data_IF_490218891800
#
_entry.id   IF_490218891800
#
_cell.length_a   1.000
_cell.length_b   1.000
_cell.length_c   1.000
_cell.angle_alpha   90.00
_cell.angle_beta   90.00
_cell.angle_gamma   90.00
#
_symmetry.space_group_name_H-M   'P 1'
#
loop_
_entity.id
_entity.type
_entity.pdbx_description
1 polymer ?
#
# COMPACT_ATOMS: atom_id res chain seq x y z
N UNK A 1 1.58 -18.61 26.31
CA UNK A 1 1.99 -17.78 24.85
C UNK A 1 2.71 -16.52 24.69
N UNK A 2 4.12 -16.51 24.80
CA UNK A 2 4.97 -15.59 24.76
C UNK A 2 4.81 -14.58 23.92
N UNK A 3 4.69 -13.13 24.02
CA UNK A 3 5.05 -12.03 23.19
C UNK A 3 6.36 -11.57 23.04
N UNK A 4 6.70 -11.40 21.95
CA UNK A 4 8.49 -10.84 21.66
C UNK A 4 8.21 -9.31 21.29
N UNK A 5 9.14 -8.52 21.51
CA UNK A 5 9.03 -7.21 21.17
C UNK A 5 10.59 -6.66 20.35
N UNK A 6 11.14 -6.93 19.58
CA UNK A 6 12.60 -6.30 19.04
C UNK A 6 13.51 -7.38 19.32
N UNK A 7 13.20 -9.07 19.81
CA UNK A 7 14.21 -9.57 20.04
C UNK A 7 14.37 -10.06 21.65
N UNK A 8 13.36 -9.02 22.75
CA UNK A 8 13.50 -8.89 23.78
C UNK A 8 12.32 -9.53 24.10
N UNK A 9 12.10 -10.34 25.38
CA UNK A 9 10.69 -11.25 26.33
C UNK A 9 10.70 -10.16 27.23
N UNK A 10 9.55 -10.00 26.52
CA UNK A 10 8.18 -9.38 27.82
C UNK A 10 8.27 -9.75 29.07
N UNK A 11 9.20 -9.52 29.73
CA UNK A 11 8.64 -10.49 31.61
C UNK A 11 7.49 -9.93 31.80
N UNK A 12 7.07 -10.79 32.47
CA UNK A 12 5.26 -11.32 33.14
C UNK A 12 5.02 -9.82 33.65
N UNK A 13 6.05 -8.61 33.95
CA UNK A 13 5.68 -7.25 34.85
C UNK A 13 5.87 -6.09 33.63
N UNK A 14 6.49 -6.15 32.66
CA UNK A 14 6.25 -5.17 31.56
C UNK A 14 4.80 -4.98 31.30
N UNK A 15 4.65 -3.78 31.51
CA UNK A 15 3.69 -3.19 31.00
C UNK A 15 3.50 -2.81 29.65
N UNK A 16 2.42 -3.53 29.00
CA UNK A 16 2.50 -3.32 27.26
C UNK A 16 2.24 -1.99 26.55
N UNK A 17 3.52 -1.62 26.40
CA UNK A 17 3.47 -0.16 25.25
C UNK A 17 2.26 0.29 24.99
N UNK A 18 1.95 1.53 25.28
CA UNK A 18 0.50 2.14 24.74
C UNK A 18 -0.04 2.02 23.52
N UNK A 19 0.69 2.10 22.45
CA UNK A 19 1.05 1.83 21.10
C UNK A 19 0.37 0.70 20.76
N UNK A 20 0.28 -0.72 21.67
CA UNK A 20 -0.16 -2.10 21.14
C UNK A 20 -1.55 -1.75 21.89
N UNK A 21 -1.84 -1.33 23.12
CA UNK A 21 -3.12 -1.23 23.76
C UNK A 21 -4.51 -0.96 22.97
N UNK A 22 -5.31 -1.36 22.79
CA UNK A 22 -6.58 -1.45 22.39
C UNK A 22 -7.20 -0.29 23.05
N UNK A 23 -7.42 0.73 22.25
CA UNK A 23 -8.33 2.03 22.53
C UNK A 23 -9.28 1.96 22.54
N UNK A 24 -10.29 2.06 21.37
CA UNK A 24 -11.82 1.94 21.19
C UNK A 24 -12.26 1.56 19.82
N UNK A 25 -13.31 1.56 19.52
CA UNK A 25 -13.95 1.02 18.09
C UNK A 25 -13.97 2.71 17.35
N UNK A 26 -13.69 2.74 15.94
CA UNK A 26 -13.74 3.92 15.20
C UNK A 26 -15.28 3.44 14.42
N UNK A 27 -16.37 4.83 14.61
CA UNK A 27 -17.38 4.69 13.24
C UNK A 27 -16.86 5.86 12.28
N UNK A 28 -17.88 5.88 11.71
CA UNK A 28 -17.72 7.13 10.32
C UNK A 28 -18.23 8.74 11.16
N UNK A 29 -17.83 8.70 12.34
CA UNK A 29 -18.49 9.88 12.83
C UNK A 29 -16.85 10.48 12.91
N UNK A 30 -15.94 9.55 13.33
CA UNK A 30 -14.74 9.86 13.92
C UNK A 30 -13.92 10.06 13.02
N UNK A 31 -12.90 11.33 12.87
CA UNK A 31 -12.13 12.02 12.33
C UNK A 31 -10.54 11.15 12.30
N UNK A 32 -9.50 10.84 11.10
CA UNK A 32 -8.52 9.67 11.66
C UNK A 32 -7.54 11.16 11.86
N UNK A 33 -7.42 12.25 11.76
CA UNK A 33 -6.67 13.45 11.60
C UNK A 33 -6.73 13.84 12.74
N UNK A 34 -7.78 13.34 13.99
CA UNK A 34 -7.78 13.74 15.15
C UNK A 34 -7.71 12.31 16.05
N UNK A 35 -7.39 11.13 15.98
CA UNK A 35 -7.09 10.32 16.15
C UNK A 35 -4.98 10.26 16.17
N UNK A 36 -4.66 11.06 17.54
CA UNK A 36 -3.33 11.24 17.63
C UNK A 36 -2.52 10.10 19.01
N UNK A 37 -3.78 10.16 20.11
CA UNK A 37 -3.01 8.91 21.27
C UNK A 37 -2.50 7.81 20.69
N UNK A 38 -1.43 7.26 21.38
CA UNK A 38 -0.98 5.99 20.87
C UNK A 38 -1.39 5.14 20.96
N UNK A 39 -1.99 3.93 20.05
CA UNK A 39 -2.52 2.65 20.32
C UNK A 39 -3.32 2.30 19.08
N UNK A 40 -4.15 0.91 19.07
CA UNK A 40 -5.24 -0.14 18.89
C UNK A 40 -6.57 0.13 18.47
N UNK A 41 -6.81 0.74 17.62
CA UNK A 41 -8.35 1.58 16.94
C UNK A 41 -8.90 0.39 16.35
N UNK A 42 -9.60 0.29 15.91
CA UNK A 42 -10.96 -0.91 15.31
C UNK A 42 -12.12 -0.14 14.90
N UNK A 43 -11.77 0.26 12.87
CA UNK A 43 -12.95 0.69 12.25
C UNK A 43 -14.13 -0.36 12.21
N UNK A 44 -15.08 0.40 12.36
CA UNK A 44 -16.63 -1.28 12.60
C UNK A 44 -17.20 -0.50 11.06
N UNK A 45 -17.38 -1.61 10.15
CA UNK A 45 -18.34 -1.35 9.00
C UNK A 45 -18.44 -0.13 8.18
N UNK A 46 -18.23 1.16 8.24
CA UNK A 46 -17.63 2.13 7.64
C UNK A 46 -16.63 2.95 7.74
N UNK A 47 -16.11 3.47 6.96
CA UNK A 47 -14.90 4.10 6.84
C UNK A 47 -14.88 5.15 7.76
N UNK A 48 -14.15 5.55 8.83
CA UNK A 48 -14.00 7.12 9.63
C UNK A 48 -13.46 8.20 8.37
N UNK A 49 -14.11 9.23 8.55
CA UNK A 49 -13.74 10.25 7.84
C UNK A 49 -11.88 10.37 7.90
N UNK A 50 -11.31 11.03 6.63
CA UNK A 50 -10.15 11.38 6.59
C UNK A 50 -9.69 9.91 6.26
N UNK A 51 -9.81 8.51 6.12
CA UNK A 51 -9.22 7.66 5.91
C UNK A 51 -8.85 7.40 4.50
N UNK A 52 -8.22 6.03 4.44
CA UNK A 52 -7.37 5.86 3.12
C UNK A 52 -9.17 5.54 1.88
N UNK A 53 -8.97 5.96 0.74
CA UNK A 53 -9.92 5.79 -0.04
C UNK A 53 -10.25 4.19 -0.67
N UNK A 54 -10.82 3.44 -0.14
CA UNK A 54 -10.75 2.56 -0.17
C UNK A 54 -12.43 1.44 -1.35
N UNK A 55 -12.08 1.23 -2.05
CA UNK A 55 -13.54 0.73 -3.41
C UNK A 55 -14.25 -0.07 -2.10
N UNK A 56 -13.76 -0.83 -1.24
CA UNK A 56 -14.65 -1.87 -0.31
C UNK A 56 -15.87 -1.01 0.60
N UNK A 57 -16.83 -1.42 0.20
CA UNK A 57 -18.18 -0.49 1.30
C UNK A 57 -18.34 -1.45 2.60
N UNK A 58 -17.25 -1.76 3.32
CA UNK A 58 -17.45 -2.87 4.28
C UNK A 58 -16.09 -2.47 5.22
N UNK A 59 -15.86 -1.35 5.34
CA UNK A 59 -14.03 -1.30 5.71
C UNK A 59 -14.23 -1.10 6.69
N UNK A 60 -13.71 -2.57 7.56
CA UNK A 60 -13.20 -3.12 8.77
C UNK A 60 -11.64 -3.05 8.58
N UNK A 61 -11.29 -2.83 9.77
CA UNK A 61 -9.59 -2.36 9.52
C UNK A 61 -9.49 -1.98 11.23
N UNK A 62 -7.63 -2.54 10.90
CA UNK A 62 -6.79 -1.88 12.30
C UNK A 62 -6.08 -0.89 12.21
N UNK A 63 -6.62 0.08 13.03
CA UNK A 63 -5.63 1.68 12.70
C UNK A 63 -4.48 1.38 13.95
N UNK A 64 -3.23 1.05 13.54
CA UNK A 64 -2.28 1.29 14.94
C UNK A 64 -2.04 3.04 14.75
N UNK A 65 -1.54 3.23 16.09
CA UNK A 65 -1.39 5.26 16.03
C UNK A 65 0.10 4.66 16.61
N UNK A 66 1.13 5.70 16.80
CA UNK A 66 1.92 5.57 17.42
C UNK A 66 2.87 7.31 16.81
N UNK A 67 3.73 7.90 18.16
CA UNK A 67 4.07 8.91 18.79
C UNK A 67 5.67 8.49 18.05
N UNK A 68 6.22 9.45 16.97
CA UNK A 68 7.26 9.10 15.92
C UNK A 68 7.98 10.42 17.21
N UNK A 69 7.57 11.04 17.38
CA UNK A 69 8.14 12.31 18.18
C UNK A 69 7.07 13.26 18.63
N UNK A 70 7.70 14.57 19.37
CA UNK A 70 6.85 14.92 20.00
C UNK A 70 5.41 15.78 19.25
N UNK A 71 6.02 16.13 17.95
CA UNK A 71 4.95 16.50 17.03
C UNK A 71 4.51 16.23 15.82
N UNK A 72 4.84 14.43 15.46
CA UNK A 72 4.70 13.79 14.41
C UNK A 72 4.24 12.49 14.85
N UNK A 73 3.02 11.99 14.57
CA UNK A 73 2.09 11.08 14.36
C UNK A 73 2.29 9.76 13.29
N UNK A 74 2.59 8.75 13.83
CA UNK A 74 2.50 8.13 12.82
C UNK A 74 1.28 6.74 12.45
N UNK A 75 0.62 6.80 11.16
CA UNK A 75 -0.74 5.94 11.67
C UNK A 75 0.04 4.45 10.38
N UNK A 76 -0.89 3.87 10.42
CA UNK A 76 -0.90 2.32 10.00
C UNK A 76 -2.40 1.81 9.95
N UNK A 77 -2.72 1.83 9.03
CA UNK A 77 -3.95 1.06 8.91
C UNK A 77 -4.06 -0.13 7.75
N UNK A 78 -4.11 -1.40 8.40
CA UNK A 78 -4.51 -2.61 7.83
C UNK A 78 -5.62 -2.77 7.67
N UNK A 79 -6.19 -3.09 6.32
CA UNK A 79 -7.79 -2.98 5.96
C UNK A 79 -8.00 -5.24 6.57
N UNK A 80 -9.02 -5.08 6.75
CA UNK A 80 -9.58 -6.55 7.13
C UNK A 80 -9.11 -7.80 5.83
N UNK A 81 -9.48 -7.88 4.75
CA UNK A 81 -8.64 -8.59 3.84
C UNK A 81 -7.45 -8.81 4.03
N UNK A 82 -6.54 -7.95 5.21
CA UNK A 82 -4.98 -7.92 5.11
C UNK A 82 -4.14 -7.68 4.64
N UNK A 83 -4.88 -7.43 2.46
CA UNK A 83 -3.94 -7.38 1.53
C UNK A 83 -3.70 -6.26 1.29
N UNK A 84 -3.95 -4.78 2.24
CA UNK A 84 -3.87 -3.80 1.82
C UNK A 84 -3.04 -2.83 3.84
N UNK A 85 -2.04 -2.54 3.00
CA UNK A 85 -1.61 -1.61 4.31
C UNK A 85 -1.43 -0.41 3.50
N UNK A 86 -2.42 0.71 4.80
CA UNK A 86 -1.92 2.14 4.37
C UNK A 86 -1.28 2.70 5.21
N UNK A 87 -0.18 3.88 5.29
CA UNK A 87 0.15 4.47 5.92
C UNK A 87 -0.08 6.13 5.81
N UNK A 88 0.57 6.67 6.86
CA UNK A 88 0.80 8.26 6.70
C UNK A 88 1.58 8.47 8.00
N UNK A 89 2.29 9.93 7.60
CA UNK A 89 2.97 10.87 8.78
C UNK A 89 2.25 11.65 9.39
N UNK A 90 1.35 12.30 10.25
CA UNK A 90 0.60 13.33 10.33
C UNK A 90 1.49 14.72 11.29
N UNK A 91 1.37 15.84 10.89
CA UNK A 91 2.08 16.73 12.35
C UNK A 91 1.02 17.32 12.81
N UNK A 92 0.90 17.20 14.33
CA UNK A 92 -0.08 18.22 14.71
C UNK A 92 0.26 19.86 14.86
N UNK A 93 1.65 19.98 14.81
CA UNK A 93 2.09 21.47 15.45
C UNK A 93 1.71 21.78 13.62
N UNK A 94 1.99 21.64 12.56
CA UNK A 94 1.87 22.09 11.04
C UNK A 94 0.76 22.23 10.67
N UNK A 95 -0.75 21.12 11.56
CA UNK A 95 -1.69 20.53 10.97
C UNK A 95 -1.50 20.05 9.51
N UNK A 96 -0.19 19.33 9.20
CA UNK A 96 -0.20 18.88 8.23
C UNK A 96 -0.48 17.21 8.14
N UNK A 97 -1.78 17.25 7.05
CA UNK A 97 -2.51 15.62 6.97
C UNK A 97 -2.30 15.24 5.79
N UNK A 98 -1.30 14.61 5.45
CA UNK A 98 -0.80 14.21 4.21
C UNK A 98 -1.83 13.13 3.85
N UNK A 99 -2.26 12.62 2.51
CA UNK A 99 -2.72 11.63 2.41
C UNK A 99 -2.32 10.21 2.14
N UNK A 100 -3.01 9.32 2.92
CA UNK A 100 -2.43 7.76 2.79
C UNK A 100 -1.80 7.39 1.66
N UNK A 101 -0.77 6.37 2.06
CA UNK A 101 0.06 6.06 1.50
C UNK A 101 -0.23 4.04 1.41
N UNK A 102 -0.85 3.15 0.40
CA UNK A 102 -0.29 2.37 -0.03
C UNK A 102 0.64 1.92 0.03
N UNK A 103 0.64 0.83 1.26
CA UNK A 103 2.21 -0.32 0.62
C UNK A 103 1.84 -1.13 -0.51
N UNK A 104 3.26 -0.89 -1.39
CA UNK A 104 3.02 -2.25 -2.28
C UNK A 104 3.52 -3.47 -1.87
N UNK A 105 3.00 -4.19 -2.71
CA UNK A 105 2.63 -6.10 -2.37
C UNK A 105 3.43 -6.66 -3.29
N UNK A 106 3.78 -8.06 -2.93
CA UNK A 106 4.43 -8.64 -3.99
C UNK A 106 3.51 -8.92 -5.15
N UNK A 107 2.14 -9.08 -5.14
CA UNK A 107 1.08 -9.05 -6.61
C UNK A 107 0.76 -7.49 -7.03
N UNK A 108 1.44 -6.40 -6.66
CA UNK A 108 2.01 -5.76 -7.46
C UNK A 108 3.18 -5.39 -8.28
N UNK A 109 4.19 -6.13 -7.89
CA UNK A 109 5.36 -6.40 -8.66
C UNK A 109 5.01 -7.39 -9.63
N UNK A 110 4.38 -8.49 -9.22
CA UNK A 110 4.15 -9.54 -10.18
C UNK A 110 3.15 -8.76 -11.66
N UNK A 111 1.99 -8.18 -11.10
CA UNK A 111 1.54 -6.44 -12.13
C UNK A 111 2.04 -6.19 -12.62
N UNK A 112 3.15 -5.50 -12.26
CA UNK A 112 4.47 -4.82 -13.15
C UNK A 112 4.90 -5.63 -14.04
N UNK A 113 5.78 -6.68 -13.53
CA UNK A 113 6.27 -7.84 -14.23
C UNK A 113 5.43 -8.08 -15.64
N UNK A 114 4.52 -8.92 -15.21
CA UNK A 114 2.97 -8.74 -16.26
C UNK A 114 3.17 -7.58 -17.84
N UNK A 115 3.08 -6.79 -17.22
CA UNK A 115 2.75 -5.32 -17.83
C UNK A 115 3.99 -5.24 -18.90
N UNK A 116 5.36 -5.05 -17.86
CA UNK A 116 6.65 -5.47 -18.92
C UNK A 116 6.37 -6.32 -19.67
N UNK A 117 6.09 -7.51 -19.72
CA UNK A 117 6.38 -8.43 -20.54
C UNK A 117 5.73 -8.35 -21.60
N UNK A 118 4.44 -7.97 -21.51
CA UNK A 118 3.23 -7.33 -22.54
C UNK A 118 3.80 -6.40 -23.78
N UNK A 119 4.37 -5.73 -23.21
CA UNK A 119 5.17 -4.39 -23.60
C UNK A 119 6.24 -4.67 -24.46
N UNK A 120 7.06 -5.82 -23.92
CA UNK A 120 8.32 -6.03 -24.83
C UNK A 120 8.11 -7.21 -25.75
N UNK A 121 6.40 -8.04 -25.76
CA UNK A 121 6.07 -8.75 -26.53
C UNK A 121 5.54 -7.80 -28.41
N UNK A 122 4.62 -6.61 -27.11
CA UNK A 122 4.49 -5.79 -28.50
C UNK A 122 5.74 -5.01 -29.60
N UNK A 123 6.22 -4.41 -28.72
CA UNK A 123 7.77 -4.11 -29.45
C UNK A 123 8.69 -5.56 -29.95
N UNK A 124 8.76 -6.36 -30.00
CA UNK A 124 8.92 -7.51 -30.57
C UNK A 124 8.55 -7.44 -31.69
N UNK A 125 7.27 -7.82 -31.56
CA UNK A 125 6.10 -7.80 -32.58
C UNK A 125 6.23 -7.07 -33.79
N UNK A 126 6.20 -6.00 -33.63
CA UNK A 126 6.79 -4.63 -34.10
C UNK A 126 8.17 -4.42 -34.61
N UNK A 127 9.12 -5.06 -34.41
CA UNK A 127 10.34 -5.33 -34.77
C UNK A 127 10.31 -6.18 -36.17
N UNK A 128 9.93 -7.52 -35.82
CA UNK A 128 9.54 -8.97 -36.43
C UNK A 128 8.99 -8.28 -37.95
N UNK A 129 7.59 -7.54 -37.90
CA UNK A 129 6.77 -7.20 -38.60
C UNK A 129 7.31 -6.19 -39.60
N UNK A 130 8.69 -5.50 -39.32
CA UNK A 130 9.22 -4.49 -40.07
C UNK A 130 10.34 -5.11 -40.95
N UNK A 131 11.24 -6.04 -40.09
CA UNK A 131 12.34 -6.77 -40.41
C UNK A 131 11.32 -7.86 -41.67
N UNK A 132 10.13 -8.30 -41.89
CA UNK A 132 9.57 -9.26 -42.90
C UNK A 132 9.44 -8.59 -43.73
N UNK A 133 8.15 -6.81 -43.69
CA UNK A 133 8.08 -6.16 -44.83
C UNK A 133 9.90 -5.82 -45.66
N UNK A 134 10.56 -5.71 -44.90
CA UNK A 134 11.56 -5.23 -45.42
C UNK A 134 12.48 -6.19 -46.01
N UNK A 135 12.36 -7.38 -45.51
CA UNK A 135 13.14 -8.76 -46.69
C UNK A 135 11.96 -9.03 -47.55
N UNK A 136 11.02 -8.84 -47.52
CA UNK A 136 9.74 -9.27 -48.26
C UNK A 136 10.25 -8.19 -49.65
N UNK A 137 10.17 -6.96 -49.57
CA UNK A 137 10.50 -5.80 -50.13
C UNK A 137 11.92 -6.27 -50.95
N UNK A 138 13.06 -6.68 -50.62
CA UNK A 138 13.99 -6.76 -51.29
C UNK A 138 13.96 -8.39 -52.00
N UNK A 139 13.10 -9.15 -51.68
CA UNK A 139 13.29 -10.36 -52.19
C UNK A 139 12.14 -10.17 -53.27
N UNK A 140 10.73 -9.81 -53.19
CA UNK A 140 9.74 -9.12 -54.41
C UNK A 140 10.91 -8.78 -55.25
N UNK A 141 11.66 -7.42 -54.96
CA UNK A 141 12.50 -7.06 -55.62
C UNK A 141 13.36 -8.31 -56.93
N UNK A 142 13.80 -9.21 -56.62
CA UNK A 142 14.57 -10.32 -56.98
C UNK A 142 13.99 -10.38 -58.53
N UNK A 143 13.09 -9.17 -59.56
CA UNK A 143 13.70 -9.30 -60.55
C UNK A 143 15.21 -8.77 -60.83
N UNK A 144 16.42 -8.79 -59.68
CA UNK A 144 17.57 -8.44 -60.20
C UNK A 144 17.92 -8.63 -61.19
N UNK A 145 17.79 -8.48 -62.35
CA UNK A 145 18.82 -9.44 -63.59
C UNK A 145 20.32 -9.87 -63.17
N UNK A 146 20.35 -10.92 -63.05
CA UNK A 146 22.26 -11.44 -63.34
C UNK A 146 22.09 -11.55 -64.77
#
# INVERSE_FOLDING_TARGET
MTLFLNGKHLLENQSIPDEFKFKRLLTEQDDLNKVTDAGIYITNNHPPKNGPQVEDKGFWGKLMVTKWDDNSIWQILINNSQTNIYSRMISITTNFYPSWKRLATNQDVDKLQKQIDILKNKIGGVFKGHYIKLFSYFFDNRKVAI
#
